data_IF_521470761696
#
_entry.id   IF_521470761696
#
_cell.length_a   1.000
_cell.length_b   1.000
_cell.length_c   1.000
_cell.angle_alpha   90.00
_cell.angle_beta   90.00
_cell.angle_gamma   90.00
#
_symmetry.space_group_name_H-M   'P 1'
#
loop_
_entity.id
_entity.type
_entity.pdbx_description
1 polymer ?
#
# COMPACT_ATOMS: atom_id res chain seq x y z
N UNK A 1 3.29 4.20 -7.59
CA UNK A 1 3.31 5.60 -6.34
C UNK A 1 3.07 6.84 -6.57
N UNK A 2 2.03 7.15 -6.82
CA UNK A 2 1.43 8.88 -6.66
C UNK A 2 2.35 10.14 -6.28
N UNK A 3 3.21 9.99 -4.96
CA UNK A 3 4.06 11.03 -4.67
C UNK A 3 5.59 10.21 -4.38
N UNK A 4 6.50 11.11 -5.07
CA UNK A 4 7.94 10.42 -4.79
C UNK A 4 8.01 11.16 -3.45
N UNK A 5 7.52 11.84 -2.49
CA UNK A 5 8.25 11.84 -1.28
C UNK A 5 7.65 10.85 -0.20
N UNK A 6 6.13 10.51 -0.56
CA UNK A 6 6.10 9.28 0.36
C UNK A 6 6.24 8.56 -0.32
N UNK A 7 6.98 7.86 -1.27
CA UNK A 7 7.83 6.54 -1.76
C UNK A 7 8.91 6.79 -0.83
N UNK A 8 9.94 7.77 -1.45
CA UNK A 8 11.02 7.99 -0.70
C UNK A 8 11.17 7.83 1.28
N UNK A 9 9.69 7.73 1.79
CA UNK A 9 9.74 7.82 3.28
C UNK A 9 9.07 5.87 3.50
N UNK A 10 7.91 5.69 2.81
CA UNK A 10 8.02 4.80 2.89
C UNK A 10 9.42 3.28 2.81
N UNK A 11 10.07 3.89 1.72
CA UNK A 11 11.28 2.72 1.56
C UNK A 11 12.30 3.06 2.54
N UNK A 12 12.73 4.60 2.74
CA UNK A 12 13.80 4.70 3.43
C UNK A 12 13.28 4.45 4.89
N UNK A 13 12.30 4.59 5.30
CA UNK A 13 11.64 3.92 6.63
C UNK A 13 11.74 2.45 6.96
N UNK A 14 12.04 1.56 5.39
CA UNK A 14 11.92 0.04 6.05
C UNK A 14 13.44 -0.30 5.56
N UNK A 15 14.01 0.47 4.41
CA UNK A 15 15.20 0.28 4.55
C UNK A 15 16.24 0.12 6.07
N UNK A 16 16.10 1.12 6.70
CA UNK A 16 16.37 1.64 7.95
C UNK A 16 15.42 0.98 8.98
N UNK A 17 15.26 -0.58 9.00
CA UNK A 17 14.22 -1.11 9.87
C UNK A 17 14.48 -2.56 9.66
N UNK A 18 13.38 -2.87 9.51
CA UNK A 18 13.06 -4.48 9.44
C UNK A 18 13.35 -4.71 7.77
N UNK A 19 13.46 -3.88 6.90
CA UNK A 19 13.83 -4.64 5.86
C UNK A 19 13.00 -5.57 4.99
N UNK A 20 11.68 -5.48 5.27
CA UNK A 20 10.40 -6.09 4.28
C UNK A 20 10.77 -6.08 2.82
N UNK A 21 10.63 -7.27 2.36
CA UNK A 21 10.36 -7.51 1.01
C UNK A 21 9.04 -6.77 0.33
N UNK A 22 9.22 -5.82 -0.37
CA UNK A 22 7.97 -4.72 -0.53
C UNK A 22 7.93 -5.43 -2.16
N UNK A 23 6.44 -6.31 -2.68
CA UNK A 23 6.28 -6.87 -4.06
C UNK A 23 5.14 -5.48 -4.50
N UNK A 24 5.67 -5.41 -5.12
CA UNK A 24 4.60 -4.08 -5.99
C UNK A 24 4.30 -4.94 -7.13
N UNK A 25 3.75 -6.04 -7.52
CA UNK A 25 2.90 -6.90 -8.27
C UNK A 25 1.95 -6.01 -8.72
N UNK A 26 0.69 -5.40 -7.58
CA UNK A 26 -0.48 -5.22 -7.45
C UNK A 26 -0.37 -3.44 -7.94
N UNK A 27 0.81 -2.52 -8.22
CA UNK A 27 0.97 -1.21 -8.86
C UNK A 27 0.74 -1.84 -10.60
N UNK A 28 0.95 -2.77 -10.71
CA UNK A 28 0.97 -3.22 -12.42
C UNK A 28 -0.78 -2.74 -12.90
N UNK A 29 -0.76 -2.11 -13.72
CA UNK A 29 -2.12 -1.90 -14.46
C UNK A 29 -2.54 -2.33 -15.19
N UNK A 30 -1.76 -3.38 -15.76
CA UNK A 30 -1.72 -4.83 -15.75
C UNK A 30 -2.16 -6.41 -15.51
N UNK A 31 -1.89 -6.20 -14.06
CA UNK A 31 -2.28 -7.73 -13.17
C UNK A 31 -3.70 -7.81 -13.43
N UNK A 32 -3.73 -8.97 -13.45
CA UNK A 32 -5.51 -9.36 -13.84
C UNK A 32 -6.66 -9.08 -12.99
N UNK A 33 -5.99 -9.67 -11.70
CA UNK A 33 -6.84 -9.48 -10.47
C UNK A 33 -7.31 -7.94 -10.08
N UNK A 34 -6.29 -6.72 -10.72
CA UNK A 34 -6.65 -5.67 -10.35
C UNK A 34 -6.84 -4.97 -9.14
N UNK A 35 -6.17 -5.84 -7.79
CA UNK A 35 -6.45 -5.80 -6.59
C UNK A 35 -6.24 -4.10 -6.13
N UNK A 36 -5.53 -3.07 -6.69
CA UNK A 36 -5.26 -2.12 -6.47
C UNK A 36 -6.88 -1.00 -6.49
N UNK A 37 -7.36 -1.51 -7.41
CA UNK A 37 -8.68 -0.36 -7.95
C UNK A 37 -10.29 -1.54 -7.22
N UNK A 38 -9.62 -2.55 -5.88
CA UNK A 38 -10.93 -3.12 -5.42
C UNK A 38 -10.91 -3.04 -4.13
N UNK A 39 -10.20 -2.14 -3.80
CA UNK A 39 -9.80 -1.34 -2.47
C UNK A 39 -10.39 -0.36 -1.96
N UNK A 40 -10.66 0.28 -0.71
CA UNK A 40 -11.11 1.53 -0.18
C UNK A 40 -10.32 2.81 -0.84
N UNK A 41 -8.83 2.81 -0.60
CA UNK A 41 -8.02 3.45 -1.07
C UNK A 41 -8.17 4.04 -2.37
N UNK A 42 -8.48 3.28 -3.42
CA UNK A 42 -8.46 3.94 -5.00
C UNK A 42 -9.54 5.09 -4.99
N UNK A 43 -10.74 5.21 -3.92
CA UNK A 43 -11.55 6.67 -4.38
C UNK A 43 -10.86 7.70 -3.79
N UNK A 44 -9.98 7.49 -2.74
CA UNK A 44 -8.90 8.71 -2.52
C UNK A 44 -7.97 9.24 -3.75
N UNK A 45 -6.85 7.82 -3.83
CA UNK A 45 -6.05 8.37 -5.05
C UNK A 45 -6.99 9.12 -6.23
N UNK A 46 -8.32 8.31 -6.92
CA UNK A 46 -9.27 9.70 -7.67
C UNK A 46 -9.06 10.82 -7.55
N UNK A 47 -9.19 11.04 -6.31
CA UNK A 47 -9.40 12.40 -5.92
C UNK A 47 -8.01 13.30 -5.70
N UNK A 48 -7.14 12.83 -5.69
CA UNK A 48 -5.51 13.06 -5.97
C UNK A 48 -5.08 13.04 -4.31
N UNK A 49 -5.53 12.40 -3.84
CA UNK A 49 -4.74 12.12 -2.47
C UNK A 49 -3.93 11.04 -2.40
N UNK A 50 -2.60 11.44 -1.92
CA UNK A 50 -1.76 9.91 -2.47
C UNK A 50 -1.81 8.81 -1.12
N UNK A 51 -1.71 7.40 -1.90
CA UNK A 51 -2.19 6.63 -0.67
C UNK A 51 -0.54 5.52 -1.05
N UNK A 52 -0.84 4.15 0.35
CA UNK A 52 0.16 3.59 0.00
C UNK A 52 -0.73 2.20 0.52
N UNK A 53 -0.70 1.09 -0.49
CA UNK A 53 -1.63 -0.12 -0.31
C UNK A 53 -0.91 -0.90 0.17
N UNK A 54 -0.78 -1.55 1.52
CA UNK A 54 -0.51 -2.21 2.58
C UNK A 54 -1.67 -3.85 2.15
N UNK A 55 -0.85 -4.15 1.53
CA UNK A 55 -1.60 -5.94 1.21
C UNK A 55 -0.60 -6.71 1.00
N UNK A 56 -1.21 -7.90 2.04
CA UNK A 56 0.65 -9.10 1.48
C UNK A 56 -0.25 -10.10 0.88
N UNK A 57 -1.59 -10.04 0.14
CA UNK A 57 -2.26 -11.08 -1.23
C UNK A 57 -3.02 -11.44 -0.63
N UNK A 58 -3.96 -12.93 -1.62
CA UNK A 58 -4.95 -13.22 -1.37
C UNK A 58 -4.52 -15.28 -0.54
N UNK A 59 -5.21 -15.35 0.24
CA UNK A 59 -4.94 -17.40 0.58
C UNK A 59 -6.13 -17.93 0.20
N UNK A 60 -5.81 -19.29 0.56
CA UNK A 60 -6.75 -20.18 -0.10
C UNK A 60 -7.98 -20.18 0.69
N UNK A 61 -7.83 -19.37 1.57
CA UNK A 61 -9.42 -19.66 2.53
C UNK A 61 -10.21 -17.89 2.23
N UNK A 62 -9.45 -16.97 1.15
CA UNK A 62 -10.35 -15.86 0.74
C UNK A 62 -11.82 -15.82 0.60
N UNK A 63 -12.53 -15.16 1.03
CA UNK A 63 -13.97 -15.44 1.08
C UNK A 63 -14.31 -16.93 1.34
N UNK A 64 -13.44 -17.56 1.92
CA UNK A 64 -14.13 -19.03 2.31
C UNK A 64 -15.07 -18.67 3.70
N UNK A 65 -15.34 -19.81 4.27
CA UNK A 65 -15.49 -19.95 5.85
C UNK A 65 -14.16 -20.25 7.07
N UNK A 66 -13.00 -20.82 5.82
CA UNK A 66 -11.52 -21.32 7.14
C UNK A 66 -10.92 -20.20 7.16
N UNK A 67 -11.17 -18.99 6.58
CA UNK A 67 -10.52 -17.69 6.76
C UNK A 67 -10.44 -17.34 8.31
N UNK A 68 -9.66 -17.51 9.18
CA UNK A 68 -9.69 -17.96 10.65
C UNK A 68 -8.33 -17.29 11.49
N UNK A 69 -8.58 -16.88 12.66
CA UNK A 69 -7.44 -15.87 13.14
C UNK A 69 -6.11 -17.04 13.39
N UNK A 70 -6.43 -18.25 13.90
CA UNK A 70 -5.41 -19.40 14.06
C UNK A 70 -4.54 -19.07 12.68
N UNK A 71 -4.77 -18.81 11.22
CA UNK A 71 -4.07 -19.02 10.43
C UNK A 71 -3.18 -17.88 9.82
N UNK A 72 -3.39 -16.59 10.84
CA UNK A 72 -2.40 -15.34 11.02
C UNK A 72 -1.30 -15.97 10.91
N UNK A 73 -0.10 -15.70 10.21
CA UNK A 73 1.38 -14.70 10.28
C UNK A 73 1.60 -14.04 11.19
N UNK A 74 1.31 -14.44 12.23
CA UNK A 74 1.48 -13.38 13.90
C UNK A 74 2.80 -12.32 13.76
N UNK A 75 3.61 -13.32 13.03
CA UNK A 75 5.19 -12.60 13.18
C UNK A 75 5.43 -11.46 12.26
N UNK A 76 5.01 -11.91 10.77
CA UNK A 76 4.82 -11.23 10.11
C UNK A 76 4.01 -10.15 9.67
N UNK A 77 3.04 -10.14 10.37
CA UNK A 77 1.88 -9.19 11.09
C UNK A 77 2.85 -8.09 11.79
N UNK A 78 2.94 -8.27 12.96
CA UNK A 78 3.63 -7.82 13.95
C UNK A 78 4.80 -6.73 13.18
N UNK A 79 5.73 -7.02 12.41
CA UNK A 79 6.82 -6.46 11.44
C UNK A 79 6.05 -5.54 10.58
N UNK A 80 5.21 -6.33 9.80
CA UNK A 80 4.37 -4.95 8.66
C UNK A 80 3.80 -3.68 10.06
N UNK A 81 2.61 -3.93 10.57
CA UNK A 81 2.69 -3.12 11.49
C UNK A 81 3.42 -1.99 12.12
N UNK A 82 4.16 -2.63 12.39
CA UNK A 82 5.60 -1.70 12.87
C UNK A 82 6.47 -0.85 11.91
N UNK A 83 6.28 -1.67 10.80
CA UNK A 83 6.80 -0.58 9.65
C UNK A 83 6.08 0.14 9.33
N UNK A 84 4.69 -0.06 9.34
CA UNK A 84 3.58 1.00 9.12
C UNK A 84 3.55 2.47 9.94
N UNK A 85 3.70 1.74 11.37
CA UNK A 85 3.66 2.79 12.35
C UNK A 85 4.89 3.89 12.69
N UNK A 86 6.05 3.25 12.08
CA UNK A 86 7.29 4.08 12.08
C UNK A 86 7.22 4.91 10.48
N UNK A 87 6.84 4.37 9.30
CA UNK A 87 6.78 5.10 8.35
C UNK A 87 5.17 6.66 8.91
N UNK A 88 4.58 6.24 9.40
CA UNK A 88 3.25 7.57 9.72
C UNK A 88 4.07 8.55 10.82
N UNK A 89 4.76 7.76 11.56
CA UNK A 89 6.18 8.55 12.91
C UNK A 89 6.73 9.55 11.64
N UNK A 90 7.44 9.22 10.50
CA UNK A 90 8.29 9.74 9.75
C UNK A 90 7.54 10.86 9.12
N UNK A 91 6.11 10.31 8.75
CA UNK A 91 5.47 11.41 7.32
C UNK A 91 4.88 12.40 8.97
N UNK A 92 4.44 12.24 9.79
CA UNK A 92 4.22 13.38 11.07
C UNK A 92 5.26 14.36 10.92
N UNK A 93 6.13 14.25 10.66
CA UNK A 93 7.16 15.39 11.31
C UNK A 93 7.78 15.87 10.16
N UNK A 94 7.22 15.94 8.78
CA UNK A 94 7.08 16.67 7.48
C UNK A 94 6.80 18.08 7.94
N UNK A 95 7.58 19.20 7.14
CA UNK A 95 7.00 20.71 7.14
C UNK A 95 6.01 20.48 6.39
N UNK A 96 5.37 19.83 5.36
CA UNK A 96 4.55 20.06 4.24
C UNK A 96 3.89 18.94 3.86
N UNK A 97 2.76 18.61 3.81
CA UNK A 97 2.23 17.66 3.51
C UNK A 97 2.61 16.57 1.91
N UNK A 98 2.85 15.35 1.63
CA UNK A 98 3.27 14.76 0.26
C UNK A 98 2.51 15.13 -0.83
N UNK A 99 3.03 15.87 -1.95
CA UNK A 99 2.24 16.23 -2.89
C UNK A 99 2.23 14.81 -4.03
N UNK A 100 1.32 14.70 -4.81
CA UNK A 100 0.66 14.48 -5.50
C UNK A 100 1.77 14.77 -6.56
N UNK A 101 2.92 14.09 -7.41
CA UNK A 101 3.69 14.25 -8.45
C UNK A 101 3.36 13.40 -9.88
N UNK A 102 2.89 12.20 -9.54
CA UNK A 102 2.97 11.31 -10.58
C UNK A 102 1.23 10.95 -10.77
N UNK A 103 0.70 11.48 -11.40
CA UNK A 103 -0.82 10.97 -11.97
C UNK A 103 -0.98 9.57 -11.85
N UNK A 104 -2.54 9.09 -11.60
CA UNK A 104 -2.87 7.49 -12.06
C UNK A 104 -2.85 7.48 -13.57
N UNK A 105 -2.50 6.67 -14.12
CA UNK A 105 -2.08 6.35 -15.23
C UNK A 105 -3.84 6.98 -16.32
N UNK A 106 -3.78 6.86 -17.35
CA UNK A 106 -5.12 7.87 -18.00
C UNK A 106 -6.45 6.44 -18.14
N UNK A 107 -5.77 5.18 -17.82
CA UNK A 107 -6.50 4.12 -18.49
C UNK A 107 -6.73 3.80 -16.61
N UNK A 108 -6.70 4.12 -15.86
CA UNK A 108 -7.61 4.05 -14.54
C UNK A 108 -8.32 5.47 -14.43
N UNK A 109 -8.57 6.20 -15.07
CA UNK A 109 -9.12 7.70 -14.84
C UNK A 109 -10.51 7.97 -15.68
N UNK A 110 -10.15 7.37 -16.99
CA UNK A 110 -11.18 7.03 -17.88
C UNK A 110 -11.89 6.13 -18.45
N UNK A 111 -12.68 5.89 -17.68
CA UNK A 111 -13.28 4.35 -17.57
C UNK A 111 -13.99 4.62 -16.96
N UNK A 112 -15.15 5.15 -16.51
CA UNK A 112 -16.65 5.19 -16.14
C UNK A 112 -17.64 5.71 -17.55
#
# INVERSE_FOLDING_TARGET
MMSSTLGAITKGTNDSYLKLGYDYRYDDPKDPNRFFFRSDHFNYAQKGIPVVFWFDGVHEDYHQPGDHPDKIDYAKMEKVTRTIFLTLWELTDLKERPKVDKQLPKELTEGN
#
